data_IF_273844365145
#
_entry.id   IF_273844365145
#
_cell.length_a   1.000
_cell.length_b   1.000
_cell.length_c   1.000
_cell.angle_alpha   90.00
_cell.angle_beta   90.00
_cell.angle_gamma   90.00
#
_symmetry.space_group_name_H-M   'P 1'
#
loop_
_entity.id
_entity.type
_entity.pdbx_description
1 polymer ?
#
# COMPACT_ATOMS: atom_id res chain seq x y z
N UNK A 1 -3.39 12.95 13.80
CA UNK A 1 -2.64 11.85 13.73
C UNK A 1 -1.25 11.61 12.52
N UNK A 2 -0.69 11.18 13.06
CA UNK A 2 0.56 11.45 12.44
C UNK A 2 1.60 10.48 12.17
N UNK A 3 1.79 9.70 10.79
CA UNK A 3 2.65 8.53 10.76
C UNK A 3 4.25 9.09 10.72
N UNK A 4 5.01 8.78 11.72
CA UNK A 4 6.58 9.57 11.61
C UNK A 4 7.36 8.25 10.31
N UNK A 5 7.75 8.47 9.49
CA UNK A 5 7.89 7.78 8.55
C UNK A 5 9.41 7.43 8.83
N UNK A 6 10.59 7.77 9.45
CA UNK A 6 11.65 7.43 10.03
C UNK A 6 11.35 6.40 11.51
N UNK A 7 9.88 5.87 11.65
CA UNK A 7 9.46 4.84 12.27
C UNK A 7 8.72 3.87 11.70
N UNK A 8 8.64 4.11 10.37
CA UNK A 8 8.14 2.32 9.44
C UNK A 8 9.47 2.23 9.43
N UNK A 9 9.82 0.60 9.66
CA UNK A 9 10.57 -0.21 8.93
C UNK A 9 10.42 -1.24 7.96
N UNK A 10 8.98 -1.05 7.59
CA UNK A 10 8.60 -1.89 6.55
C UNK A 10 7.34 -1.40 5.71
N UNK A 11 7.44 -1.56 4.24
CA UNK A 11 6.16 -0.95 3.93
C UNK A 11 6.30 -2.51 2.71
N UNK A 12 4.66 -2.68 2.71
CA UNK A 12 4.20 -3.85 1.88
C UNK A 12 2.95 -3.37 1.64
N UNK A 13 2.78 -3.42 0.09
CA UNK A 13 1.59 -3.70 -1.20
C UNK A 13 1.13 -5.14 -1.18
N UNK A 14 0.05 -4.88 -0.68
CA UNK A 14 -1.13 -6.19 -0.90
C UNK A 14 -1.55 -5.77 -2.47
N UNK A 15 -0.82 -6.92 -3.27
CA UNK A 15 -1.72 -7.01 -4.72
C UNK A 15 -2.65 -7.36 -4.77
N UNK A 16 -3.48 -7.27 -5.74
CA UNK A 16 -4.73 -7.83 -6.02
C UNK A 16 -5.76 -6.62 -5.41
N UNK A 17 -6.68 -7.69 -5.17
CA UNK A 17 -8.48 -6.99 -4.32
C UNK A 17 -8.22 -7.74 -2.86
N UNK A 18 -8.41 -6.72 -2.22
CA UNK A 18 -9.11 -6.98 -0.59
C UNK A 18 -10.36 -6.28 -0.42
N UNK A 19 -11.09 -7.13 0.36
CA UNK A 19 -12.40 -6.21 1.07
C UNK A 19 -12.41 -5.49 1.72
N UNK A 20 -12.60 -3.95 0.88
CA UNK A 20 -12.21 -2.82 1.78
C UNK A 20 -13.30 -2.52 2.71
N UNK A 21 -14.11 -2.94 2.93
CA UNK A 21 -15.21 -2.99 3.84
C UNK A 21 -14.46 -3.58 5.01
N UNK A 22 -13.46 -4.52 5.56
CA UNK A 22 -12.56 -4.54 6.40
C UNK A 22 -12.19 -3.06 7.31
N UNK A 23 -12.46 -3.80 8.55
CA UNK A 23 -12.00 -2.29 9.44
C UNK A 23 -10.28 -3.32 9.64
N UNK A 24 -9.90 -2.47 11.13
CA UNK A 24 -8.43 -2.69 11.98
C UNK A 24 -8.38 -4.49 11.93
N UNK A 25 -9.49 -4.91 12.59
CA UNK A 25 -9.23 -6.32 13.11
C UNK A 25 -9.32 -7.45 11.98
N UNK A 26 -10.00 -6.85 10.17
CA UNK A 26 -10.03 -7.52 9.80
C UNK A 26 -9.07 -7.32 8.49
N UNK A 27 -8.47 -6.94 8.49
CA UNK A 27 -6.91 -6.21 7.49
C UNK A 27 -5.73 -6.64 8.46
N UNK A 28 -5.53 -6.64 10.07
CA UNK A 28 -4.80 -7.42 10.51
C UNK A 28 -4.77 -9.21 10.14
N UNK A 29 -5.99 -9.55 10.23
CA UNK A 29 -6.72 -10.82 10.17
C UNK A 29 -6.05 -11.34 8.36
N UNK A 30 -6.07 -10.71 7.63
CA UNK A 30 -5.68 -10.73 6.02
C UNK A 30 -4.08 -10.70 6.30
N UNK A 31 -3.52 -9.94 6.84
CA UNK A 31 -2.24 -10.09 7.10
C UNK A 31 -1.16 -11.40 7.68
N UNK A 32 -2.18 -11.54 9.29
CA UNK A 32 -2.09 -12.82 9.84
C UNK A 32 -2.07 -13.92 8.94
N UNK A 33 -3.11 -14.00 8.45
CA UNK A 33 -3.56 -15.79 7.65
C UNK A 33 -3.07 -16.13 6.52
N UNK A 34 -3.05 -14.66 5.55
CA UNK A 34 -3.22 -15.11 4.05
C UNK A 34 -1.36 -14.89 3.95
N UNK A 35 -0.98 -14.26 4.74
CA UNK A 35 0.80 -13.52 4.48
C UNK A 35 1.47 -14.07 5.10
N UNK A 36 1.17 -14.68 6.48
CA UNK A 36 1.63 -15.21 7.77
C UNK A 36 3.11 -14.12 8.30
N UNK A 37 2.43 -12.83 7.82
CA UNK A 37 3.02 -11.64 9.08
C UNK A 37 2.31 -11.52 10.18
N UNK A 38 3.15 -10.85 10.67
CA UNK A 38 3.03 -10.36 12.37
C UNK A 38 2.74 -8.83 12.16
N UNK A 39 1.26 -8.18 12.05
CA UNK A 39 0.40 -7.67 12.03
C UNK A 39 1.24 -5.73 13.68
N UNK A 40 1.71 -6.71 14.27
CA UNK A 40 2.18 -5.84 15.21
C UNK A 40 3.52 -5.49 15.11
N UNK A 41 4.01 -5.36 13.98
CA UNK A 41 5.47 -4.55 13.92
C UNK A 41 5.22 -3.31 13.09
N UNK A 42 6.41 -2.24 12.94
CA UNK A 42 6.03 -1.23 12.80
C UNK A 42 5.74 -0.95 10.95
N UNK A 43 5.06 -1.66 10.23
CA UNK A 43 5.70 -2.15 9.17
C UNK A 43 3.63 -1.34 8.89
N UNK A 44 3.90 -0.65 7.54
CA UNK A 44 2.63 -0.34 6.85
C UNK A 44 2.44 -1.14 5.73
N UNK A 45 1.12 -1.42 5.39
CA UNK A 45 0.87 -2.42 4.60
C UNK A 45 -0.22 -1.41 4.33
N UNK A 46 -0.20 -1.58 2.88
CA UNK A 46 -1.43 -1.02 1.96
C UNK A 46 -2.39 -2.26 1.25
N UNK A 47 -3.56 -1.35 1.24
CA UNK A 47 -4.72 -2.70 0.52
C UNK A 47 -5.34 -1.49 -0.53
N UNK A 48 -5.98 -2.53 -1.69
CA UNK A 48 -6.92 -1.99 -2.37
C UNK A 48 -7.85 -2.64 -3.00
N UNK A 49 -8.68 -2.27 -3.08
CA UNK A 49 -10.11 -3.22 -3.74
C UNK A 49 -10.32 -3.30 -4.79
N UNK A 50 -11.64 -3.32 -5.45
CA UNK A 50 -12.10 -3.57 -6.72
C UNK A 50 -11.85 -1.86 -7.64
N UNK A 51 -12.17 -1.30 -6.53
CA UNK A 51 -11.69 0.49 -7.32
C UNK A 51 -10.74 0.98 -6.88
N UNK A 52 -9.81 1.24 -7.96
CA UNK A 52 -8.19 1.98 -8.03
C UNK A 52 -8.16 3.11 -7.45
N UNK A 53 -9.18 3.85 -7.44
CA UNK A 53 -8.96 5.28 -6.65
C UNK A 53 -9.02 5.31 -5.08
N UNK A 54 -8.88 4.33 -4.84
CA UNK A 54 -8.87 4.37 -2.94
C UNK A 54 -8.16 3.39 -2.54
N UNK A 55 -7.54 3.44 -1.14
CA UNK A 55 -6.92 2.41 -0.61
C UNK A 55 -6.90 2.77 0.88
N UNK A 56 -6.43 1.66 1.22
CA UNK A 56 -6.48 2.05 2.78
C UNK A 56 -5.06 1.22 3.31
N UNK A 57 -4.77 1.80 4.40
CA UNK A 57 -2.73 2.15 4.77
C UNK A 57 -3.29 1.15 6.39
N UNK A 58 -2.53 0.10 6.85
CA UNK A 58 -2.75 -0.27 8.59
C UNK A 58 -1.67 -0.03 8.77
N UNK A 59 -1.52 0.09 10.08
CA UNK A 59 -0.25 0.64 10.51
C UNK A 59 0.37 0.48 12.05
N UNK A 60 1.04 -0.57 13.28
CA UNK A 60 0.89 -0.51 14.12
C UNK A 60 2.30 0.95 14.38
N UNK A 61 1.84 1.77 15.50
CA UNK A 61 2.61 2.37 15.87
C UNK A 61 3.23 2.12 17.01
N UNK A 62 2.99 1.28 18.08
CA UNK A 62 3.76 0.92 19.19
C UNK A 62 2.74 0.40 20.16
N UNK A 63 1.43 1.37 20.48
CA UNK A 63 0.36 1.32 21.30
C UNK A 63 -0.58 1.03 20.29
N UNK A 64 -0.71 1.02 19.46
CA UNK A 64 -2.26 0.95 18.76
C UNK A 64 -2.06 1.02 16.76
N UNK A 65 -3.47 0.43 16.55
CA UNK A 65 -3.70 0.22 15.08
C UNK A 65 -3.97 1.81 14.65
N UNK A 66 -3.29 2.15 13.51
CA UNK A 66 -3.69 3.28 12.77
C UNK A 66 -4.44 2.85 11.29
N UNK A 67 -5.28 3.18 10.92
CA UNK A 67 -6.11 2.61 9.56
C UNK A 67 -6.26 3.80 9.21
N UNK A 68 -5.53 3.61 7.62
CA UNK A 68 -6.15 5.17 6.89
C UNK A 68 -7.08 4.90 5.73
N UNK A 69 -7.50 5.70 5.25
CA UNK A 69 -8.52 5.49 4.06
C UNK A 69 -8.36 7.02 3.31
N UNK A 70 -7.73 6.29 2.14
CA UNK A 70 -7.42 7.68 0.95
C UNK A 70 -8.19 7.42 -0.40
N UNK A 71 -9.32 8.17 -0.46
CA UNK A 71 -10.06 8.20 -2.00
C UNK A 71 -9.12 9.39 -2.58
N UNK A 72 -8.45 9.01 -4.28
CA UNK A 72 -8.00 9.98 -5.34
C UNK A 72 -9.13 10.10 -6.23
N UNK A 73 -9.58 11.78 -6.16
CA UNK A 73 -10.54 12.33 -6.53
C UNK A 73 -10.04 12.44 -8.17
N UNK A 74 -9.19 12.37 -8.76
CA UNK A 74 -8.92 12.06 -9.61
C UNK A 74 -8.13 11.12 -10.31
N UNK A 75 -7.94 10.26 -11.16
CA UNK A 75 -7.62 9.32 -11.65
C UNK A 75 -7.64 8.30 -10.93
N UNK A 76 -6.39 7.04 -11.04
CA UNK A 76 -6.52 5.91 -10.51
C UNK A 76 -4.99 5.30 -10.15
N UNK A 77 -4.63 4.51 -9.14
CA UNK A 77 -3.44 4.06 -9.04
C UNK A 77 -3.34 2.73 -9.76
N UNK A 78 -2.32 2.53 -10.12
CA UNK A 78 -1.52 1.43 -10.99
C UNK A 78 -1.59 0.18 -9.78
N UNK A 79 -2.70 -0.15 -9.31
CA UNK A 79 -2.42 -0.77 -8.02
C UNK A 79 -1.95 -2.24 -8.82
N UNK A 80 -1.12 -3.39 -8.90
CA UNK A 80 -0.41 -4.59 -9.03
C UNK A 80 -1.81 -5.20 -8.90
N UNK A 81 -2.01 -6.44 -9.49
CA UNK A 81 -3.25 -7.19 -10.03
C UNK A 81 -2.92 -8.81 -9.45
N UNK A 82 -1.95 -9.17 -9.38
CA UNK A 82 -2.27 -10.49 -9.34
C UNK A 82 -2.18 -11.24 -7.60
N UNK A 83 -2.94 -11.23 -7.69
CA UNK A 83 -3.35 -11.31 -6.47
C UNK A 83 -2.77 -12.51 -5.48
N UNK A 84 -3.37 -12.31 -4.22
CA UNK A 84 -2.31 -12.68 -3.02
C UNK A 84 -0.74 -12.95 -3.20
N UNK A 85 -0.51 -11.71 -3.86
CA UNK A 85 1.07 -11.06 -3.52
C UNK A 85 0.79 -10.17 -2.79
N UNK A 86 2.17 -10.14 -2.68
CA UNK A 86 2.95 -8.85 -1.65
C UNK A 86 4.15 -8.12 -2.21
N UNK A 87 4.09 -7.03 -2.20
CA UNK A 87 5.70 -6.53 -2.58
C UNK A 87 6.04 -5.56 -1.37
N UNK A 88 7.40 -5.66 -1.35
CA UNK A 88 8.23 -5.06 -0.56
C UNK A 88 8.46 -3.51 -1.29
N UNK A 89 8.33 -2.43 -0.53
CA UNK A 89 8.81 -1.03 -1.06
C UNK A 89 9.45 -0.55 0.17
N UNK A 90 10.48 0.52 -0.83
CA UNK A 90 10.91 1.49 0.22
C UNK A 90 10.16 2.70 0.31
N UNK A 91 10.38 3.74 0.69
CA UNK A 91 10.03 5.06 1.21
C UNK A 91 9.50 5.39 -0.27
N UNK A 92 10.82 5.53 -0.88
CA UNK A 92 10.84 6.33 -2.17
C UNK A 92 10.20 5.89 -3.28
N UNK A 93 9.99 4.55 -3.43
CA UNK A 93 8.72 3.81 -4.40
C UNK A 93 7.44 4.12 -3.85
N UNK A 94 7.34 3.94 -2.85
CA UNK A 94 5.41 4.53 -2.07
C UNK A 94 5.55 5.69 -2.75
N UNK A 95 5.88 6.79 -2.75
CA UNK A 95 6.12 8.71 -2.77
C UNK A 95 5.92 8.38 -4.67
N UNK A 96 6.72 7.79 -5.23
CA UNK A 96 6.42 7.42 -7.01
C UNK A 96 5.02 6.75 -6.85
N UNK A 97 4.83 5.75 -6.64
CA UNK A 97 3.53 5.18 -6.67
C UNK A 97 2.23 5.71 -5.91
N UNK A 98 2.35 6.54 -5.37
CA UNK A 98 1.53 7.14 -4.54
C UNK A 98 0.94 8.50 -6.07
N UNK A 99 2.10 8.73 -6.29
CA UNK A 99 2.26 9.77 -7.71
C UNK A 99 1.98 9.15 -9.20
N UNK A 100 1.61 8.07 -9.22
CA UNK A 100 0.92 7.36 -10.17
C UNK A 100 1.91 6.99 -11.25
N UNK A 101 2.84 6.53 -10.55
CA UNK A 101 3.93 5.86 -11.13
C UNK A 101 4.12 4.28 -10.93
N UNK A 102 3.54 3.31 -11.84
CA UNK A 102 3.68 2.06 -11.73
C UNK A 102 5.09 1.36 -11.16
N UNK A 103 4.82 0.50 -10.37
CA UNK A 103 5.95 -0.09 -9.79
C UNK A 103 6.98 -1.17 -10.40
N UNK A 104 6.07 -2.05 -11.83
CA UNK A 104 6.88 -2.43 -12.65
C UNK A 104 7.40 -1.79 -13.61
N UNK A 105 7.06 -0.34 -14.02
CA UNK A 105 7.24 0.47 -14.90
C UNK A 105 9.15 0.61 -14.92
N UNK A 106 9.55 -0.55 -15.35
CA UNK A 106 11.24 -0.41 -15.45
C UNK A 106 11.47 -0.13 -16.46
N UNK A 107 11.47 0.10 -16.95
CA UNK A 107 11.87 -0.32 -17.76
C UNK A 107 11.83 0.92 -18.60
N UNK A 108 12.36 0.83 -18.95
CA UNK A 108 11.59 1.24 -19.51
C UNK A 108 12.19 2.40 -19.80
N UNK A 109 12.57 2.33 -19.86
CA UNK A 109 12.81 3.25 -20.24
C UNK A 109 12.91 4.41 -20.41
N UNK A 110 12.39 4.80 -20.51
CA UNK A 110 12.08 5.59 -20.36
C UNK A 110 11.25 6.57 -20.25
N UNK A 111 11.33 6.80 -20.26
CA UNK A 111 10.78 7.55 -19.61
C UNK A 111 10.06 8.66 -19.70
N UNK A 112 9.58 9.02 -19.52
CA UNK A 112 8.94 9.33 -19.55
C UNK A 112 8.63 10.59 -19.18
N UNK A 113 7.96 11.06 -19.29
CA UNK A 113 7.38 11.85 -19.23
C UNK A 113 6.88 12.53 -18.42
N UNK A 114 6.80 12.81 -18.94
CA UNK A 114 6.51 13.37 -18.22
C UNK A 114 6.55 12.92 -17.63
N UNK A 115 6.97 12.76 -17.88
CA UNK A 115 6.89 12.99 -17.40
C UNK A 115 7.51 12.95 -17.02
N UNK A 116 7.51 12.87 -17.10
CA UNK A 116 7.44 12.90 -16.94
C UNK A 116 7.35 13.16 -16.48
N UNK A 117 7.06 13.02 -16.61
CA UNK A 117 6.76 13.38 -16.37
C UNK A 117 6.55 13.88 -15.74
#
# INVERSE_FOLDING_TARGET
MIINEGQIQQIYLICGKTDLRRGIDGLAGVIQTQFELDPYNRALYLFCGTRKDRFKALYWDGDGFLLLYKRIENGRLPWPTNQDALRKLNYHQLKRFLSGWALDATVHKTCPPGHQK
#
